data_IF_988715224407
#
_entry.id   IF_988715224407
#
_cell.length_a   1.000
_cell.length_b   1.000
_cell.length_c   1.000
_cell.angle_alpha   90.00
_cell.angle_beta   90.00
_cell.angle_gamma   90.00
#
_symmetry.space_group_name_H-M   'P 1'
#
loop_
_entity.id
_entity.type
_entity.pdbx_description
1 polymer ?
#
# COMPACT_ATOMS: atom_id res chain seq x y z
N UNK A 1 23.02 2.84 -2.70
CA UNK A 1 21.94 2.86 -3.66
C UNK A 1 21.56 4.06 -3.25
N UNK A 2 21.15 4.80 -3.54
CA UNK A 2 21.17 6.37 -3.34
C UNK A 2 19.89 6.70 -4.14
N UNK A 3 18.71 6.48 -3.71
CA UNK A 3 17.53 6.83 -4.58
C UNK A 3 16.14 7.42 -3.50
N UNK A 4 16.92 8.28 -2.80
CA UNK A 4 15.44 8.90 -1.92
C UNK A 4 15.91 10.58 -2.44
N UNK A 5 14.75 11.63 -3.11
CA UNK A 5 14.76 13.11 -3.37
C UNK A 5 14.47 13.38 -2.33
N UNK A 6 15.36 14.56 -1.68
CA UNK A 6 15.24 14.75 -0.47
C UNK A 6 13.59 15.20 0.11
N UNK A 7 12.89 14.87 1.12
CA UNK A 7 11.63 14.65 1.56
C UNK A 7 10.91 13.81 1.05
N UNK A 8 11.49 12.73 0.78
CA UNK A 8 10.19 11.29 0.50
C UNK A 8 10.32 10.20 0.70
N UNK A 9 9.56 9.94 1.11
CA UNK A 9 9.49 8.15 1.47
C UNK A 9 8.74 7.46 0.79
N UNK A 10 8.73 5.55 1.32
CA UNK A 10 7.52 5.06 0.78
C UNK A 10 6.71 4.72 1.63
N UNK A 11 5.36 3.85 1.19
CA UNK A 11 5.05 2.44 1.77
C UNK A 11 5.21 1.51 1.61
N UNK A 12 5.17 0.51 1.89
CA UNK A 12 5.37 -0.87 2.07
C UNK A 12 4.32 -2.18 3.02
N UNK A 13 4.26 -3.27 2.18
CA UNK A 13 2.99 -3.68 3.14
C UNK A 13 2.48 -5.24 3.04
N UNK A 14 1.59 -5.32 3.73
CA UNK A 14 1.01 -7.17 3.34
C UNK A 14 -0.07 -6.82 3.61
N UNK A 15 -1.12 -7.87 3.01
CA UNK A 15 -2.37 -7.80 2.58
C UNK A 15 -3.12 -9.33 3.19
N UNK A 16 -3.77 -9.40 4.34
CA UNK A 16 -4.29 -10.49 4.39
C UNK A 16 -5.58 -10.53 4.72
N UNK A 17 -6.24 -11.80 4.28
CA UNK A 17 -8.26 -11.66 4.88
C UNK A 17 -8.00 -12.30 6.74
N UNK A 18 -8.82 -12.34 7.04
CA UNK A 18 -9.14 -12.36 8.63
C UNK A 18 -8.53 -13.99 8.67
N UNK A 19 -8.37 -14.96 7.92
CA UNK A 19 -7.81 -16.30 8.41
C UNK A 19 -6.75 -16.17 7.85
N UNK A 20 -5.97 -15.49 7.68
CA UNK A 20 -4.13 -15.15 7.32
C UNK A 20 -4.29 -15.65 5.74
N UNK A 21 -5.00 -15.88 4.73
CA UNK A 21 -5.34 -16.18 3.54
C UNK A 21 -4.81 -15.04 3.14
N UNK A 22 -4.29 -15.24 1.60
CA UNK A 22 -3.69 -14.22 0.29
C UNK A 22 -5.15 -13.70 -0.06
N UNK A 23 -5.76 -12.62 -0.24
CA UNK A 23 -6.73 -12.18 -1.05
C UNK A 23 -6.48 -12.10 -2.66
N UNK A 24 -7.45 -12.21 -3.22
CA UNK A 24 -7.33 -12.51 -5.02
C UNK A 24 -8.05 -10.80 -5.24
N UNK A 25 -7.29 -9.91 -6.19
CA UNK A 25 -7.92 -9.04 -6.87
C UNK A 25 -8.23 -7.56 -6.21
N UNK A 26 -7.36 -7.54 -5.58
CA UNK A 26 -7.67 -5.77 -4.77
C UNK A 26 -6.70 -4.83 -5.32
N UNK A 27 -7.20 -3.41 -5.34
CA UNK A 27 -6.76 -2.62 -5.79
C UNK A 27 -6.74 -1.52 -4.03
N UNK A 28 -4.75 -1.21 -3.86
CA UNK A 28 -4.92 -0.47 -3.33
C UNK A 28 -4.34 0.84 -3.59
N UNK A 29 -5.28 1.72 -3.13
CA UNK A 29 -4.95 3.29 -3.76
C UNK A 29 -4.26 3.88 -2.34
N UNK A 30 -3.70 4.28 -2.39
CA UNK A 30 -2.83 5.75 -1.84
C UNK A 30 -2.60 6.81 -2.10
N UNK A 31 -3.31 8.12 -1.44
CA UNK A 31 -3.43 9.54 -1.71
C UNK A 31 -2.86 10.13 -0.45
N UNK A 32 -2.92 11.16 -0.27
CA UNK A 32 -2.63 12.39 0.35
C UNK A 32 -4.22 12.73 1.08
N UNK A 33 -4.33 12.53 2.47
CA UNK A 33 -5.45 12.96 3.78
C UNK A 33 -5.62 14.58 3.42
N UNK A 34 -6.53 14.44 3.43
CA UNK A 34 -7.26 15.79 3.44
C UNK A 34 -7.48 16.87 2.14
N UNK A 35 -6.89 16.18 1.35
CA UNK A 35 -6.79 16.79 -0.02
C UNK A 35 -7.72 16.04 -0.81
N UNK A 36 -8.63 17.10 -1.40
CA UNK A 36 -9.99 16.94 -2.13
C UNK A 36 -8.96 17.08 -3.81
N UNK A 37 -8.98 16.09 -4.54
CA UNK A 37 -8.37 16.26 -5.80
C UNK A 37 -7.47 15.80 -5.92
N UNK A 38 -6.30 15.41 -4.81
CA UNK A 38 -5.30 14.70 -4.49
C UNK A 38 -5.16 13.51 -5.83
N UNK A 39 -4.27 13.38 -6.35
CA UNK A 39 -3.65 12.28 -7.46
C UNK A 39 -3.61 10.99 -6.90
N UNK A 40 -4.48 10.24 -6.98
CA UNK A 40 -4.20 8.46 -6.38
C UNK A 40 -3.18 7.85 -7.11
N UNK A 41 -2.61 7.36 -6.27
CA UNK A 41 -1.49 6.66 -6.85
C UNK A 41 -1.94 5.00 -6.54
N UNK A 42 -1.89 4.23 -7.50
CA UNK A 42 -2.24 2.85 -7.47
C UNK A 42 -0.83 1.86 -7.02
N UNK A 43 -1.61 1.24 -6.29
CA UNK A 43 -0.82 -0.04 -6.25
C UNK A 43 -1.55 -1.64 -6.27
N UNK A 44 -1.38 -2.54 -7.37
CA UNK A 44 -1.96 -3.37 -7.08
C UNK A 44 -1.31 -4.48 -6.22
N UNK A 45 -2.41 -5.17 -5.49
CA UNK A 45 -1.74 -6.33 -4.56
C UNK A 45 -1.19 -7.40 -5.52
N UNK A 46 0.00 -8.02 -5.25
CA UNK A 46 0.44 -8.90 -5.87
C UNK A 46 -0.36 -10.40 -5.57
N UNK A 47 -1.41 -10.14 -6.68
CA UNK A 47 -1.77 -11.92 -6.49
C UNK A 47 -1.12 -12.98 -6.20
N UNK A 48 -1.10 -14.19 -6.10
CA UNK A 48 -0.23 -15.64 -6.42
C UNK A 48 -0.01 -16.13 -7.67
N UNK A 49 0.46 -14.66 -8.85
CA UNK A 49 1.14 -14.65 -9.66
C UNK A 49 2.69 -15.13 -9.59
N UNK A 50 3.48 -16.51 -9.61
CA UNK A 50 4.41 -16.95 -9.80
C UNK A 50 5.85 -15.97 -10.61
N UNK A 51 5.27 -15.13 -11.22
CA UNK A 51 6.19 -14.13 -12.28
C UNK A 51 6.42 -12.95 -11.51
N UNK A 52 5.88 -12.59 -10.28
CA UNK A 52 5.35 -11.48 -9.43
C UNK A 52 6.48 -11.35 -8.11
N UNK A 53 7.45 -10.96 -8.59
CA UNK A 53 8.68 -11.56 -7.46
C UNK A 53 8.62 -10.83 -5.82
N UNK A 54 7.46 -11.43 -5.38
CA UNK A 54 7.68 -11.22 -3.93
C UNK A 54 8.73 -11.35 -3.03
N UNK A 55 9.31 -10.15 -2.33
CA UNK A 55 10.76 -10.41 -1.35
C UNK A 55 10.41 -11.73 -0.60
N UNK A 56 11.12 -12.87 -0.88
CA UNK A 56 10.76 -14.00 0.28
C UNK A 56 11.08 -13.50 1.68
N UNK A 57 11.79 -12.32 2.24
CA UNK A 57 12.36 -12.63 3.40
C UNK A 57 11.55 -11.32 4.25
N UNK A 58 10.65 -10.61 3.18
CA UNK A 58 9.47 -9.44 3.75
C UNK A 58 8.11 -10.10 3.46
N UNK A 59 7.85 -10.72 2.22
CA UNK A 59 6.46 -11.46 2.19
C UNK A 59 5.45 -9.71 1.65
N UNK A 60 6.30 -9.01 1.36
CA UNK A 60 5.45 -7.64 0.78
C UNK A 60 4.63 -8.54 -0.36
N UNK A 61 3.29 -7.24 -0.47
CA UNK A 61 2.77 -7.49 -1.43
C UNK A 61 2.15 -6.45 -2.60
N UNK A 62 3.03 -5.41 -1.24
CA UNK A 62 2.99 -4.44 -2.62
C UNK A 62 3.63 -3.25 -1.83
N UNK A 63 4.75 -2.23 -2.92
CA UNK A 63 5.26 -1.14 -2.43
C UNK A 63 4.93 0.34 -3.22
N UNK A 64 5.33 0.94 -2.84
CA UNK A 64 4.48 2.81 -3.25
C UNK A 64 5.79 3.46 -2.71
N UNK A 65 6.64 3.91 -3.53
CA UNK A 65 7.77 4.86 -3.45
C UNK A 65 6.96 6.63 -3.95
N UNK A 66 8.08 7.18 -3.81
CA UNK A 66 8.39 8.99 -4.41
C UNK A 66 7.02 9.99 -3.78
N UNK A 67 6.54 9.21 -2.24
CA UNK A 67 5.30 9.96 -1.59
C UNK A 67 6.49 10.96 -0.74
N UNK A 68 5.59 12.15 -1.25
CA UNK A 68 6.17 13.34 -0.53
C UNK A 68 6.05 12.81 1.14
N UNK A 69 7.06 13.50 2.46
CA UNK A 69 6.56 13.56 3.67
C UNK A 69 5.48 14.34 4.18
N UNK A 70 4.26 13.60 4.33
CA UNK A 70 2.81 13.48 4.43
C UNK A 70 1.98 12.60 5.48
N UNK A 71 0.81 13.35 5.51
CA UNK A 71 -0.26 12.12 5.80
C UNK A 71 -1.20 11.61 4.50
N UNK A 72 -0.78 10.31 4.45
CA UNK A 72 -1.68 9.44 3.52
C UNK A 72 -2.84 8.49 3.52
N UNK A 73 -3.98 8.64 2.97
CA UNK A 73 -5.04 7.62 2.83
C UNK A 73 -4.78 6.41 2.35
N UNK A 74 -4.40 5.06 3.11
CA UNK A 74 -4.44 3.78 2.40
C UNK A 74 -5.61 3.05 2.61
N UNK A 75 -6.25 2.98 1.12
CA UNK A 75 -7.62 2.33 0.54
C UNK A 75 -7.48 0.73 0.39
N UNK A 76 -8.06 -0.15 0.62
CA UNK A 76 -7.94 -1.37 -0.13
C UNK A 76 -9.49 -1.70 -0.56
N UNK A 77 -9.81 -2.03 -1.84
CA UNK A 77 -11.19 -2.02 -2.45
C UNK A 77 -11.50 -3.37 -3.08
N UNK A 78 -12.30 -4.30 -3.70
CA UNK A 78 -12.50 -4.83 -4.57
C UNK A 78 -12.78 -4.12 -5.93
N UNK A 79 -12.83 -4.83 -6.92
CA UNK A 79 -12.80 -4.60 -8.26
C UNK A 79 -14.37 -3.89 -8.65
N UNK A 80 -15.25 -4.33 -7.73
CA UNK A 80 -16.52 -3.47 -7.88
C UNK A 80 -16.54 -2.21 -6.95
N UNK A 81 -15.48 -1.48 -6.33
CA UNK A 81 -15.69 -0.46 -5.29
C UNK A 81 -15.99 -1.28 -4.10
N UNK A 82 -15.90 -2.26 -3.58
CA UNK A 82 -16.21 -2.52 -1.91
C UNK A 82 -14.88 -2.27 -0.95
N UNK A 83 -14.89 -1.39 -0.46
CA UNK A 83 -13.94 -0.95 0.54
C UNK A 83 -13.65 -1.60 1.93
N UNK A 84 -12.30 -3.15 1.68
CA UNK A 84 -12.42 -3.99 2.27
C UNK A 84 -11.41 -3.48 3.93
N UNK A 85 -10.61 -2.03 3.86
CA UNK A 85 -10.20 -1.55 4.75
C UNK A 85 -9.34 -0.23 4.48
N UNK A 86 -9.78 0.93 5.30
CA UNK A 86 -9.32 2.10 5.55
C UNK A 86 -8.02 2.64 6.52
N UNK A 87 -7.14 3.09 6.31
CA UNK A 87 -6.50 3.45 7.23
C UNK A 87 -5.64 4.85 6.56
N UNK A 88 -4.98 5.71 8.02
CA UNK A 88 -4.66 6.92 7.87
C UNK A 88 -3.00 6.45 8.03
N UNK A 89 -2.10 6.75 7.46
CA UNK A 89 -0.32 6.07 7.54
C UNK A 89 0.51 7.50 7.63
N UNK A 90 1.30 8.04 8.60
CA UNK A 90 2.10 8.83 8.10
C UNK A 90 3.75 8.68 7.61
N UNK A 91 3.51 8.81 6.13
CA UNK A 91 5.10 9.01 5.47
C UNK A 91 6.06 9.36 6.18
N UNK A 92 7.36 9.04 6.22
CA UNK A 92 8.75 10.32 6.93
C UNK A 92 9.03 10.13 5.69
N UNK A 93 9.92 11.30 5.30
CA UNK A 93 11.30 11.23 4.20
C UNK A 93 12.84 10.39 4.60
N UNK A 94 12.98 9.66 3.31
CA UNK A 94 14.38 8.76 4.13
C UNK A 94 13.30 7.33 4.43
N UNK A 95 12.37 6.90 4.83
CA UNK A 95 12.19 6.08 5.91
C UNK A 95 11.00 4.90 4.59
N UNK A 96 10.62 3.66 5.21
CA UNK A 96 9.96 3.00 4.89
C UNK A 96 8.68 2.74 6.00
N UNK A 97 7.82 3.33 5.70
CA UNK A 97 6.14 3.13 6.58
C UNK A 97 5.47 1.90 6.04
N UNK A 98 5.82 0.64 7.04
CA UNK A 98 4.97 -0.90 6.89
C UNK A 98 3.96 -0.70 7.44
N UNK A 99 2.55 -1.47 6.52
CA UNK A 99 1.51 -1.79 7.09
C UNK A 99 1.38 -3.02 6.62
N UNK A 100 0.67 -3.58 8.06
CA UNK A 100 -0.09 -5.23 7.95
C UNK A 100 -1.43 -4.71 7.79
N UNK A 101 -2.31 -5.06 6.78
CA UNK A 101 -3.25 -5.18 6.22
C UNK A 101 -4.20 -6.39 6.70
N UNK A 102 -5.09 -5.99 7.78
CA UNK A 102 -6.28 -7.31 7.93
C UNK A 102 -7.72 -6.77 7.17
N UNK A 103 -8.06 -7.25 6.02
CA UNK A 103 -9.40 -6.92 5.50
C UNK A 103 -10.45 -7.29 6.29
N UNK A 104 -11.66 -6.07 6.38
CA UNK A 104 -13.00 -6.73 7.10
C UNK A 104 -13.83 -6.98 6.66
N UNK A 105 -15.09 -7.45 6.79
CA UNK A 105 -16.30 -7.72 5.47
C UNK A 105 -16.45 -6.40 5.57
#
# INVERSE_FOLDING_TARGET
>A
MDSAYPGYGMIAGQVRNPDGSIPAELTVTVRRAGLTGGIPRYAYTYSNDPLINRDPAWREDFTLGDLEADDYDVIVSEANGRIRFRKTVVVEAGHTTWIDITLRP
#
